data_IF_171612482449
#
_entry.id   IF_171612482449
#
_cell.length_a   1.000
_cell.length_b   1.000
_cell.length_c   1.000
_cell.angle_alpha   90.00
_cell.angle_beta   90.00
_cell.angle_gamma   90.00
#
_symmetry.space_group_name_H-M   'P 1'
#
loop_
_entity.id
_entity.type
_entity.pdbx_description
1 polymer ?
#
# COMPACT_ATOMS: atom_id res chain seq x y z
N UNK A 1 3.39 -19.90 33.50
CA UNK A 1 2.71 -21.08 32.07
C UNK A 1 2.47 -20.22 31.17
N UNK A 2 3.34 -20.60 30.19
CA UNK A 2 3.74 -20.10 29.02
C UNK A 2 3.19 -20.37 28.00
N UNK A 3 2.72 -19.18 27.74
CA UNK A 3 1.92 -18.16 26.34
C UNK A 3 1.36 -19.17 25.39
N UNK A 4 0.69 -20.80 25.38
CA UNK A 4 0.48 -21.67 24.49
C UNK A 4 -0.56 -20.98 23.24
N UNK A 5 -0.08 -20.53 21.98
CA UNK A 5 -0.81 -19.82 20.99
C UNK A 5 -2.08 -20.99 20.39
N UNK A 6 -3.33 -20.91 20.91
CA UNK A 6 -4.38 -21.24 20.46
C UNK A 6 -4.34 -22.07 19.11
N UNK A 7 -4.94 -22.96 18.81
CA UNK A 7 -5.24 -23.41 17.68
C UNK A 7 -5.28 -22.60 16.81
N UNK A 8 -6.57 -21.15 16.87
CA UNK A 8 -6.68 -20.38 15.73
C UNK A 8 -5.81 -19.53 15.88
N UNK A 9 -4.93 -18.70 16.71
CA UNK A 9 -3.60 -18.31 16.73
C UNK A 9 -2.72 -19.07 15.92
N UNK A 10 -2.16 -19.76 15.83
CA UNK A 10 -1.54 -20.93 15.17
C UNK A 10 -1.70 -20.85 13.38
N UNK A 11 -3.41 -21.35 13.20
CA UNK A 11 -4.07 -21.48 11.68
C UNK A 11 -3.79 -19.76 11.21
N UNK A 12 -3.81 -18.87 12.07
CA UNK A 12 -3.78 -17.28 11.42
C UNK A 12 -2.41 -16.97 11.13
N UNK A 13 -1.63 -17.89 12.20
CA UNK A 13 0.03 -17.07 11.71
C UNK A 13 0.47 -18.16 10.50
N UNK A 14 0.11 -19.67 10.19
CA UNK A 14 0.63 -20.01 9.43
C UNK A 14 0.16 -19.37 7.76
N UNK A 15 -1.37 -18.99 8.35
CA UNK A 15 -1.76 -18.63 6.85
C UNK A 15 -1.48 -17.24 6.69
N UNK A 16 -0.67 -15.73 7.48
CA UNK A 16 0.35 -14.68 7.05
C UNK A 16 1.51 -15.51 6.63
N UNK A 17 2.19 -16.32 7.21
CA UNK A 17 3.17 -16.81 6.42
C UNK A 17 3.10 -17.23 5.16
N UNK A 18 2.18 -18.47 4.66
CA UNK A 18 1.64 -18.82 3.82
C UNK A 18 1.51 -17.12 2.64
N UNK A 19 0.94 -16.14 2.84
CA UNK A 19 0.47 -14.98 2.03
C UNK A 19 1.60 -14.36 1.75
N UNK A 20 2.76 -14.32 3.04
CA UNK A 20 4.31 -13.80 2.72
C UNK A 20 4.60 -14.48 1.92
N UNK A 21 4.74 -15.86 1.88
CA UNK A 21 5.72 -16.13 0.82
C UNK A 21 4.85 -15.87 -0.12
N UNK A 22 3.69 -16.32 -0.35
CA UNK A 22 3.17 -16.55 -2.06
C UNK A 22 2.85 -15.23 -2.61
N UNK A 23 3.44 -13.62 -2.17
CA UNK A 23 3.64 -12.48 -2.81
C UNK A 23 5.06 -12.57 -2.31
N UNK A 24 6.04 -13.25 -2.17
CA UNK A 24 7.60 -12.80 -1.74
C UNK A 24 7.96 -11.41 -1.16
N UNK A 25 7.25 -11.14 0.15
CA UNK A 25 7.31 -10.17 0.98
C UNK A 25 7.14 -10.80 2.24
N UNK A 26 7.63 -9.58 2.96
CA UNK A 26 8.35 -9.68 4.60
C UNK A 26 7.44 -9.24 5.14
N UNK A 27 6.45 -8.38 4.44
CA UNK A 27 5.28 -7.16 4.99
C UNK A 27 3.92 -7.51 4.47
N UNK A 28 2.73 -8.13 5.48
CA UNK A 28 2.06 -8.29 4.70
C UNK A 28 0.79 -7.72 5.43
N UNK A 29 -0.06 -6.28 4.12
CA UNK A 29 -0.73 -6.15 4.47
C UNK A 29 -2.15 -6.59 5.05
N UNK A 30 -3.15 -5.62 5.36
CA UNK A 30 -4.67 -6.24 5.70
C UNK A 30 -5.15 -6.35 4.36
N UNK A 31 -4.92 -6.02 3.11
CA UNK A 31 -5.29 -5.65 1.99
C UNK A 31 -4.91 -7.02 1.76
N UNK A 32 -3.80 -7.32 1.23
CA UNK A 32 -3.05 -8.71 0.77
C UNK A 32 -3.62 -9.81 1.52
N UNK A 33 -3.70 -9.88 2.93
CA UNK A 33 -4.61 -10.84 3.76
C UNK A 33 -6.07 -10.71 2.75
N UNK A 34 -6.26 -10.08 2.52
CA UNK A 34 -8.24 -9.69 2.55
C UNK A 34 -8.00 -10.59 1.19
N UNK A 35 -7.41 -10.48 0.05
CA UNK A 35 -7.16 -10.86 -1.15
C UNK A 35 -7.14 -12.17 -1.23
N UNK A 36 -6.30 -12.77 -0.46
CA UNK A 36 -5.42 -13.93 -0.33
C UNK A 36 -5.70 -15.01 0.70
N UNK A 37 -6.51 -14.47 1.99
CA UNK A 37 -7.31 -15.39 2.54
C UNK A 37 -7.95 -16.43 2.31
N UNK A 38 -7.35 -17.68 2.81
CA UNK A 38 -8.13 -19.12 3.06
C UNK A 38 -8.93 -19.43 4.00
N UNK A 39 -8.73 -19.23 4.99
CA UNK A 39 -9.19 -19.21 6.32
C UNK A 39 -9.71 -18.54 7.12
N UNK A 40 -9.23 -17.74 7.53
CA UNK A 40 -9.54 -16.43 9.11
C UNK A 40 -10.41 -15.02 8.10
N UNK A 41 -11.55 -14.39 8.48
CA UNK A 41 -11.70 -13.30 8.08
C UNK A 41 -10.83 -12.16 9.30
N UNK A 42 -10.52 -10.87 8.51
CA UNK A 42 -9.95 -10.29 9.33
C UNK A 42 -10.19 -9.79 10.96
N UNK A 43 -11.22 -9.90 11.02
CA UNK A 43 -11.51 -9.73 12.47
C UNK A 43 -11.47 -10.51 13.49
N UNK A 44 -11.17 -11.86 12.76
CA UNK A 44 -10.30 -13.24 13.83
C UNK A 44 -9.10 -12.91 14.02
N UNK A 45 -8.74 -12.47 13.38
CA UNK A 45 -7.27 -12.03 13.31
C UNK A 45 -7.24 -11.07 14.70
N UNK A 46 -7.92 -9.72 14.60
CA UNK A 46 -7.66 -8.94 15.30
C UNK A 46 -8.35 -9.04 16.78
N UNK A 47 -9.30 -10.19 17.14
CA UNK A 47 -10.05 -10.73 18.02
C UNK A 47 -8.52 -11.51 18.88
N UNK A 48 -8.17 -12.93 17.78
CA UNK A 48 -7.21 -13.17 19.02
C UNK A 48 -5.76 -12.32 19.19
N UNK A 49 -5.55 -11.84 18.72
CA UNK A 49 -4.04 -10.91 18.31
C UNK A 49 -4.13 -9.38 19.08
N UNK A 50 -4.97 -9.18 19.20
CA UNK A 50 -5.49 -7.74 19.47
C UNK A 50 -5.31 -6.57 18.03
N UNK A 51 -4.09 -6.77 17.83
CA UNK A 51 -3.63 -5.75 17.08
C UNK A 51 -3.28 -6.89 15.94
N UNK A 52 -3.10 -6.17 14.12
CA UNK A 52 -2.24 -6.96 13.01
C UNK A 52 -0.98 -6.90 13.28
N UNK A 53 -0.11 -6.07 13.74
CA UNK A 53 1.18 -5.54 14.51
C UNK A 53 1.81 -7.17 15.15
N UNK A 54 0.88 -7.21 15.96
CA UNK A 54 0.87 -8.08 17.19
C UNK A 54 0.72 -9.77 16.18
N UNK A 55 -0.25 -9.81 15.31
CA UNK A 55 -0.10 -10.79 14.35
C UNK A 55 1.42 -10.99 13.83
N UNK A 56 1.70 -9.93 12.52
CA UNK A 56 2.62 -9.78 11.97
C UNK A 56 3.79 -10.42 12.77
N UNK A 57 4.44 -10.45 14.30
CA UNK A 57 5.04 -10.28 15.26
C UNK A 57 5.30 -11.74 15.05
N UNK A 58 4.20 -12.16 15.75
CA UNK A 58 4.05 -13.27 15.72
C UNK A 58 4.19 -14.78 15.06
N UNK A 59 4.09 -13.83 13.72
CA UNK A 59 4.16 -14.50 12.13
C UNK A 59 5.72 -14.15 12.43
N UNK A 60 6.54 -14.08 12.54
CA UNK A 60 7.86 -13.79 12.35
C UNK A 60 8.29 -12.87 11.23
N UNK A 61 7.30 -12.08 10.69
CA UNK A 61 7.14 -11.19 9.76
C UNK A 61 7.59 -9.80 10.25
N UNK A 62 7.62 -8.82 9.29
CA UNK A 62 8.18 -7.46 9.86
C UNK A 62 6.99 -6.34 9.80
N UNK A 63 6.65 -6.13 11.63
CA UNK A 63 5.51 -5.63 11.63
C UNK A 63 5.25 -3.76 10.87
N UNK A 64 3.94 -3.12 10.95
CA UNK A 64 4.65 -1.44 10.43
C UNK A 64 4.82 -0.76 11.57
N UNK A 65 5.37 0.60 11.41
CA UNK A 65 5.94 1.27 12.36
C UNK A 65 4.56 1.96 13.34
N UNK A 66 4.64 2.25 14.41
CA UNK A 66 3.52 2.60 15.00
C UNK A 66 2.84 3.92 14.42
N UNK A 67 2.01 3.73 14.15
CA UNK A 67 1.01 5.24 13.49
C UNK A 67 0.78 4.90 12.17
N UNK A 68 1.58 4.13 11.61
CA UNK A 68 1.57 3.33 10.01
C UNK A 68 -0.28 2.70 10.30
N UNK A 69 -1.22 3.22 9.57
CA UNK A 69 -2.32 2.77 9.20
C UNK A 69 -1.77 1.77 8.17
N UNK A 70 -2.28 0.52 8.27
CA UNK A 70 -2.32 -0.59 6.90
C UNK A 70 -3.01 -0.11 5.87
N UNK A 71 -2.84 1.23 5.40
CA UNK A 71 -4.07 1.24 4.53
C UNK A 71 -2.75 1.67 3.12
N UNK A 72 -2.88 0.75 2.79
CA UNK A 72 -1.87 0.49 1.01
C UNK A 72 -0.40 0.64 1.22
N UNK A 73 0.64 0.05 0.64
CA UNK A 73 1.95 0.60 0.57
C UNK A 73 2.14 1.67 0.33
N UNK A 74 2.85 2.56 1.33
CA UNK A 74 3.07 3.83 0.95
C UNK A 74 3.40 4.34 -0.44
N UNK A 75 3.09 4.54 -1.23
CA UNK A 75 2.81 4.77 -2.51
C UNK A 75 3.98 5.60 -2.66
N UNK A 76 5.29 5.49 -2.78
CA UNK A 76 6.11 6.23 -2.76
C UNK A 76 6.36 8.04 -3.59
N UNK A 77 6.66 9.29 -3.39
CA UNK A 77 6.58 10.21 -3.45
C UNK A 77 7.32 10.31 -4.53
N UNK A 78 8.01 9.29 -5.21
CA UNK A 78 8.85 9.46 -6.17
C UNK A 78 7.88 8.56 -7.40
N UNK A 79 6.86 7.44 -6.99
CA UNK A 79 5.72 6.45 -7.54
C UNK A 79 4.44 7.50 -8.35
N UNK A 80 3.87 8.66 -7.21
CA UNK A 80 3.55 9.04 -7.50
C UNK A 80 3.60 10.54 -8.84
N UNK A 81 4.99 11.08 -8.20
CA UNK A 81 5.29 11.91 -9.06
C UNK A 81 5.67 11.07 -10.96
N UNK A 82 6.39 10.26 -10.82
CA UNK A 82 6.71 9.60 -11.58
C UNK A 82 5.63 9.06 -12.87
N UNK A 83 4.57 9.01 -12.12
CA UNK A 83 2.80 8.82 -12.84
C UNK A 83 2.27 10.01 -13.17
N UNK A 84 2.50 10.71 -12.82
CA UNK A 84 2.75 12.25 -13.35
C UNK A 84 3.36 12.39 -14.92
N UNK A 85 4.58 11.86 -15.11
CA UNK A 85 5.49 11.99 -16.03
C UNK A 85 5.05 11.46 -17.49
N UNK A 86 4.34 10.14 -16.79
CA UNK A 86 3.92 9.21 -17.85
C UNK A 86 2.50 9.45 -18.66
N UNK A 87 1.97 10.04 -18.02
CA UNK A 87 0.33 10.60 -18.10
C UNK A 87 0.47 11.65 -18.81
N UNK A 88 1.65 12.71 -18.69
CA UNK A 88 1.40 13.50 -19.57
C UNK A 88 2.32 13.13 -21.00
N UNK A 89 3.44 12.14 -21.20
CA UNK A 89 4.14 11.57 -22.35
C UNK A 89 3.33 10.73 -22.97
N UNK A 90 2.16 9.95 -22.42
CA UNK A 90 0.80 9.49 -23.22
C UNK A 90 0.01 9.88 -23.62
N UNK A 91 -0.22 11.34 -22.82
CA UNK A 91 -1.36 12.16 -23.66
C UNK A 91 -0.83 13.54 -24.38
N UNK A 92 0.60 13.08 -24.52
CA UNK A 92 1.60 14.29 -24.91
C UNK A 92 1.04 16.27 -24.93
N UNK A 93 0.82 16.07 -23.19
CA UNK A 93 -0.12 17.49 -22.86
C UNK A 93 0.32 17.42 -21.14
N UNK A 94 0.01 18.11 -20.44
CA UNK A 94 -0.13 18.10 -19.10
C UNK A 94 -1.44 17.66 -18.32
N UNK A 95 -1.25 16.64 -17.62
CA UNK A 95 -2.45 15.66 -17.15
C UNK A 95 -3.02 16.74 -15.99
N UNK A 96 -4.49 16.36 -16.02
CA UNK A 96 -5.78 17.07 -15.26
C UNK A 96 -5.77 15.80 -13.99
N UNK A 97 -5.88 16.30 -12.84
CA UNK A 97 -7.10 15.55 -12.08
C UNK A 97 -8.08 14.49 -12.54
N UNK A 98 -8.68 14.92 -13.46
CA UNK A 98 -9.80 14.20 -13.76
C UNK A 98 -9.01 12.99 -14.87
N UNK A 99 -8.07 13.71 -15.46
CA UNK A 99 -7.43 12.31 -15.92
C UNK A 99 -6.61 11.20 -15.28
N UNK A 100 -5.94 11.83 -14.20
CA UNK A 100 -5.36 11.16 -13.56
C UNK A 100 -6.42 9.89 -12.84
N UNK A 101 -7.82 10.34 -12.31
CA UNK A 101 -8.32 9.48 -11.99
C UNK A 101 -8.99 8.86 -13.25
N UNK A 102 -8.67 8.82 -14.36
CA UNK A 102 -9.82 8.47 -15.36
C UNK A 102 -8.51 7.49 -16.02
N UNK A 103 -7.37 7.78 -16.05
CA UNK A 103 -6.28 6.98 -16.74
C UNK A 103 -4.65 6.75 -16.41
N UNK A 104 -5.17 7.48 -15.15
CA UNK A 104 -3.53 7.58 -13.96
C UNK A 104 -3.76 5.84 -13.25
N UNK A 105 -3.08 5.25 -13.36
CA UNK A 105 -2.68 4.39 -11.89
C UNK A 105 -3.43 4.57 -10.73
N UNK A 106 -3.37 5.61 -10.53
CA UNK A 106 -3.79 6.36 -8.74
C UNK A 106 -4.86 7.14 -8.67
N UNK A 107 -5.77 7.28 -7.91
CA UNK A 107 -6.63 8.32 -7.93
C UNK A 107 -6.14 9.48 -7.33
N UNK A 108 -6.87 10.57 -7.99
CA UNK A 108 -5.97 11.74 -7.46
C UNK A 108 -5.61 12.45 -5.73
N UNK A 109 -6.35 11.51 -4.73
CA UNK A 109 -6.11 11.80 -3.32
C UNK A 109 -4.75 11.51 -3.00
N UNK A 110 -4.10 10.82 -3.16
CA UNK A 110 -2.41 10.81 -2.83
C UNK A 110 -1.70 11.85 -2.97
N UNK A 111 -2.12 12.59 -3.97
CA UNK A 111 -1.20 13.63 -4.38
C UNK A 111 -2.14 14.58 -3.81
N UNK A 112 -3.25 15.13 -3.20
CA UNK A 112 -3.76 15.84 -2.46
C UNK A 112 -3.89 16.05 -1.13
N UNK A 113 -3.53 14.43 -0.74
CA UNK A 113 -2.56 14.77 1.03
C UNK A 113 -1.45 15.31 0.82
N UNK A 114 -0.38 14.89 -0.28
CA UNK A 114 1.20 15.13 0.16
C UNK A 114 1.01 16.28 -0.31
N UNK A 115 0.80 16.84 -1.35
CA UNK A 115 1.12 18.19 -1.94
C UNK A 115 0.02 19.34 -2.13
N UNK A 116 -0.92 18.88 -1.43
CA UNK A 116 -2.44 19.85 -1.18
C UNK A 116 -2.90 20.05 -2.30
N UNK A 117 -2.44 19.89 -3.58
CA UNK A 117 -3.59 20.09 -5.04
C UNK A 117 -2.20 19.12 -5.98
N UNK A 118 -3.40 18.60 -7.06
CA UNK A 118 -2.33 18.09 -8.11
C UNK A 118 -1.62 18.70 -9.12
N UNK A 119 -2.28 20.09 -9.20
CA UNK A 119 -1.35 20.99 -9.86
C UNK A 119 -0.20 21.32 -9.28
N UNK A 120 0.17 21.51 -7.88
CA UNK A 120 1.22 21.42 -6.85
C UNK A 120 2.10 20.25 -6.84
N UNK A 121 1.68 18.77 -7.07
CA UNK A 121 1.98 17.59 -7.28
C UNK A 121 2.80 17.42 -8.43
N UNK A 122 1.70 18.22 -9.96
CA UNK A 122 2.30 18.11 -11.15
C UNK A 122 3.92 18.91 -11.31
N UNK A 123 3.81 20.73 -10.61
CA UNK A 123 4.84 21.19 -10.42
C UNK A 123 6.05 20.29 -9.89
N UNK A 124 5.80 19.85 -8.65
CA UNK A 124 6.46 18.60 -8.15
C UNK A 124 7.73 17.63 -9.22
N UNK A 125 6.53 17.33 -9.89
CA UNK A 125 6.79 16.40 -11.01
C UNK A 125 7.34 16.88 -11.62
N UNK A 126 7.27 18.01 -12.72
CA UNK A 126 8.54 18.63 -13.58
C UNK A 126 9.36 19.45 -12.98
N UNK A 127 9.50 19.72 -11.99
CA UNK A 127 10.47 19.89 -11.65
C UNK A 127 11.75 19.04 -11.14
N UNK A 128 11.06 17.65 -10.54
CA UNK A 128 11.98 16.57 -10.36
C UNK A 128 12.43 16.10 -11.54
N UNK A 129 11.76 15.86 -12.44
CA UNK A 129 11.72 14.60 -13.30
C UNK A 129 11.67 15.13 -14.72
N UNK A 130 11.48 16.92 -15.00
CA UNK A 130 11.50 17.50 -16.20
C UNK A 130 10.33 17.01 -16.87
N UNK A 131 9.82 18.04 -18.09
CA UNK A 131 8.52 18.07 -18.64
C UNK A 131 9.09 17.21 -19.74
N UNK A 132 8.03 16.20 -19.99
CA UNK A 132 8.56 15.31 -21.49
C UNK A 132 8.07 16.07 -22.59
N UNK A 133 8.76 16.30 -23.50
CA UNK A 133 8.63 16.97 -24.93
C UNK A 133 8.23 16.29 -25.71
N UNK A 134 6.98 16.94 -26.78
CA UNK A 134 6.52 16.32 -27.83
C UNK A 134 7.82 15.78 -28.38
N UNK A 135 8.81 14.76 -29.27
CA UNK A 135 9.60 14.79 -30.20
C UNK A 135 8.32 15.03 -31.46
#
# INVERSE_FOLDING_TARGET
MSDELSQAQFEIIEELKRIAKKLGVKQVSMNDFEEHREISALTTVMNHFGTWNEAIEAAGLVPYPPGGSNREPIISDDELLMEIILLHEQFGKPPSDRRMNSHGKYSVRPYLARWGSFTKAREAAYEKYGIPEKE
#
